data_IF_619157572488
#
_entry.id   IF_619157572488
#
_cell.length_a   1.000
_cell.length_b   1.000
_cell.length_c   1.000
_cell.angle_alpha   90.00
_cell.angle_beta   90.00
_cell.angle_gamma   90.00
#
_symmetry.space_group_name_H-M   'P 1'
#
loop_
_entity.id
_entity.type
_entity.pdbx_description
1 polymer ?
2 non-polymer ?
3 non-polymer ?
4 water ?
#
# COMPACT_ATOMS: atom_id res chain seq x y z
N UNK A 4 -36.77 9.28 0.20
CA UNK A 4 -35.41 9.67 0.48
C UNK A 4 -34.58 9.91 -0.77
N UNK A 5 -33.39 10.48 -0.60
CA UNK A 5 -32.53 10.81 -1.73
C UNK A 5 -31.95 9.56 -2.39
N UNK A 6 -31.86 8.47 -1.64
CA UNK A 6 -31.30 7.23 -2.17
C UNK A 6 -32.33 6.10 -2.15
N UNK A 7 -33.59 6.46 -2.33
CA UNK A 7 -34.67 5.48 -2.33
C UNK A 7 -34.53 4.49 -3.48
N UNK A 8 -34.53 3.19 -3.14
CA UNK A 8 -34.44 2.15 -4.14
C UNK A 8 -33.02 1.71 -4.44
N UNK A 9 -32.05 2.46 -3.94
CA UNK A 9 -30.65 2.15 -4.18
C UNK A 9 -30.14 1.08 -3.22
N UNK A 10 -29.24 0.22 -3.72
CA UNK A 10 -28.67 -0.85 -2.93
C UNK A 10 -27.27 -0.48 -2.44
N UNK A 11 -27.10 -0.47 -1.12
CA UNK A 11 -25.85 -0.02 -0.52
C UNK A 11 -25.20 -1.11 0.32
N UNK A 12 -23.89 -1.31 0.11
CA UNK A 12 -23.11 -2.21 0.96
C UNK A 12 -22.03 -1.44 1.69
N UNK A 13 -22.01 -1.56 3.01
CA UNK A 13 -21.02 -0.86 3.83
C UNK A 13 -20.15 -1.85 4.61
N UNK A 14 -18.89 -1.96 4.22
CA UNK A 14 -17.95 -2.83 4.94
C UNK A 14 -17.47 -2.13 6.21
N UNK A 15 -17.59 -2.82 7.34
CA UNK A 15 -17.19 -2.27 8.63
C UNK A 15 -18.09 -1.14 9.09
N UNK A 16 -19.38 -1.42 9.22
CA UNK A 16 -20.34 -0.37 9.53
C UNK A 16 -20.99 -0.43 10.90
N UNK A 17 -20.47 -1.26 11.80
CA UNK A 17 -21.13 -1.46 13.09
C UNK A 17 -20.85 -0.33 14.09
N UNK A 18 -19.70 0.33 13.95
CA UNK A 18 -19.29 1.33 14.94
C UNK A 18 -18.84 2.65 14.33
N UNK A 19 -18.90 3.70 15.14
CA UNK A 19 -18.36 5.01 14.79
C UNK A 19 -18.79 5.58 13.46
N UNK A 20 -17.80 5.89 12.62
CA UNK A 20 -18.04 6.44 11.30
C UNK A 20 -18.89 5.49 10.46
N UNK A 21 -18.59 4.21 10.53
CA UNK A 21 -19.35 3.20 9.82
C UNK A 21 -20.81 3.21 10.18
N UNK A 22 -21.10 3.29 11.48
CA UNK A 22 -22.47 3.31 11.97
C UNK A 22 -23.21 4.55 11.49
N UNK A 23 -22.53 5.69 11.51
CA UNK A 23 -23.12 6.95 11.07
C UNK A 23 -23.48 6.89 9.58
N UNK A 24 -22.63 6.22 8.81
CA UNK A 24 -22.87 6.06 7.37
C UNK A 24 -24.07 5.14 7.12
N UNK A 25 -24.17 4.08 7.93
CA UNK A 25 -25.33 3.20 7.88
C UNK A 25 -26.62 3.98 8.17
N UNK A 26 -26.61 4.75 9.25
CA UNK A 26 -27.79 5.53 9.64
C UNK A 26 -28.18 6.54 8.57
N UNK A 27 -27.18 7.16 7.96
CA UNK A 27 -27.43 8.20 6.96
C UNK A 27 -28.11 7.66 5.71
N UNK A 28 -27.63 6.52 5.20
CA UNK A 28 -28.19 5.95 3.99
C UNK A 28 -29.57 5.33 4.24
N UNK A 29 -29.77 4.75 5.42
CA UNK A 29 -31.07 4.24 5.81
C UNK A 29 -32.10 5.38 5.91
N UNK A 30 -31.68 6.47 6.53
CA UNK A 30 -32.54 7.65 6.68
C UNK A 30 -32.91 8.21 5.31
N UNK A 31 -31.99 8.10 4.36
CA UNK A 31 -32.23 8.58 3.00
C UNK A 31 -32.93 7.55 2.13
N UNK A 32 -33.48 6.51 2.77
CA UNK A 32 -34.36 5.56 2.10
C UNK A 32 -33.69 4.47 1.29
N UNK A 33 -32.40 4.24 1.51
CA UNK A 33 -31.69 3.21 0.76
C UNK A 33 -31.79 1.85 1.44
N UNK A 34 -31.67 0.79 0.63
CA UNK A 34 -31.59 -0.56 1.15
C UNK A 34 -30.15 -0.87 1.56
N UNK A 35 -29.90 -0.94 2.86
CA UNK A 35 -28.54 -1.04 3.36
C UNK A 35 -28.19 -2.40 3.98
N UNK A 36 -27.04 -2.92 3.57
CA UNK A 36 -26.42 -4.05 4.25
C UNK A 36 -25.03 -3.63 4.70
N UNK A 37 -24.62 -4.07 5.89
CA UNK A 37 -23.29 -3.75 6.38
C UNK A 37 -22.62 -4.95 7.03
N UNK A 38 -21.29 -4.89 7.15
CA UNK A 38 -20.54 -5.98 7.73
C UNK A 38 -19.90 -5.59 9.05
N UNK A 39 -19.59 -6.59 9.86
CA UNK A 39 -18.94 -6.40 11.15
C UNK A 39 -18.02 -7.58 11.43
N UNK A 40 -17.18 -7.46 12.43
CA UNK A 40 -16.27 -8.54 12.80
C UNK A 40 -16.35 -8.85 14.30
N UNK A 41 -15.64 -8.08 15.10
CA UNK A 41 -15.56 -8.33 16.53
C UNK A 41 -16.74 -7.81 17.32
N UNK A 42 -17.35 -6.72 16.85
CA UNK A 42 -18.42 -6.07 17.59
C UNK A 42 -19.81 -6.58 17.19
N UNK A 43 -20.13 -7.78 17.63
CA UNK A 43 -21.43 -8.40 17.32
C UNK A 43 -22.58 -7.64 17.97
N UNK A 44 -22.42 -7.26 19.23
CA UNK A 44 -23.46 -6.57 19.98
C UNK A 44 -23.75 -5.18 19.39
N UNK A 45 -22.70 -4.49 18.98
CA UNK A 45 -22.86 -3.18 18.36
C UNK A 45 -23.63 -3.29 17.05
N UNK A 46 -23.29 -4.30 16.26
CA UNK A 46 -23.95 -4.53 14.98
C UNK A 46 -25.41 -4.91 15.17
N UNK A 47 -25.69 -5.71 16.20
CA UNK A 47 -27.05 -6.13 16.51
C UNK A 47 -27.93 -4.94 16.82
N UNK A 48 -27.45 -4.06 17.69
CA UNK A 48 -28.21 -2.87 18.08
C UNK A 48 -28.42 -1.91 16.92
N UNK A 49 -27.42 -1.82 16.04
CA UNK A 49 -27.51 -0.96 14.87
C UNK A 49 -28.55 -1.51 13.89
N UNK A 50 -28.58 -2.82 13.74
CA UNK A 50 -29.55 -3.47 12.87
C UNK A 50 -30.96 -3.28 13.42
N UNK A 51 -31.09 -3.36 14.74
CA UNK A 51 -32.36 -3.17 15.41
C UNK A 51 -32.85 -1.73 15.29
N UNK A 52 -31.91 -0.79 15.31
CA UNK A 52 -32.26 0.63 15.24
C UNK A 52 -32.64 1.07 13.84
N UNK A 53 -31.87 0.62 12.85
CA UNK A 53 -32.02 1.11 11.49
C UNK A 53 -32.83 0.18 10.59
N UNK A 54 -32.75 -1.11 10.84
CA UNK A 54 -33.38 -2.09 9.98
C UNK A 54 -32.42 -2.59 8.92
N UNK A 55 -31.19 -2.10 8.96
CA UNK A 55 -30.16 -2.53 8.03
C UNK A 55 -29.74 -3.97 8.33
N UNK A 56 -29.31 -4.68 7.29
CA UNK A 56 -28.89 -6.07 7.43
C UNK A 56 -27.41 -6.16 7.81
N UNK A 57 -27.13 -6.88 8.89
CA UNK A 57 -25.75 -7.08 9.34
C UNK A 57 -25.26 -8.48 9.00
N UNK A 58 -24.06 -8.56 8.44
CA UNK A 58 -23.44 -9.83 8.13
C UNK A 58 -22.01 -9.87 8.66
N UNK A 59 -21.63 -10.97 9.29
CA UNK A 59 -20.27 -11.13 9.80
C UNK A 59 -19.26 -11.26 8.66
N UNK A 60 -18.19 -10.48 8.74
CA UNK A 60 -17.12 -10.54 7.74
C UNK A 60 -15.81 -10.00 8.29
N UNK A 61 -14.74 -10.79 8.15
CA UNK A 61 -13.41 -10.37 8.53
C UNK A 61 -12.78 -9.52 7.43
N UNK A 62 -12.63 -8.23 7.69
CA UNK A 62 -12.06 -7.31 6.70
C UNK A 62 -10.60 -7.64 6.40
N UNK A 63 -9.92 -8.25 7.36
CA UNK A 63 -8.55 -8.69 7.17
C UNK A 63 -8.49 -9.91 6.25
N UNK A 64 -9.55 -10.72 6.31
CA UNK A 64 -9.66 -11.89 5.44
C UNK A 64 -10.14 -11.46 4.06
N UNK A 65 -9.25 -11.54 3.07
CA UNK A 65 -9.52 -11.06 1.73
C UNK A 65 -10.65 -11.79 1.02
N UNK A 66 -10.66 -13.11 1.13
CA UNK A 66 -11.66 -13.92 0.43
C UNK A 66 -13.06 -13.68 0.99
N UNK A 67 -13.13 -13.39 2.29
CA UNK A 67 -14.39 -13.08 2.93
C UNK A 67 -14.94 -11.76 2.38
N UNK A 68 -14.05 -10.78 2.21
CA UNK A 68 -14.42 -9.48 1.67
C UNK A 68 -14.94 -9.60 0.24
N UNK A 69 -14.20 -10.34 -0.59
CA UNK A 69 -14.62 -10.56 -1.97
C UNK A 69 -15.96 -11.29 -2.04
N UNK A 70 -16.14 -12.27 -1.16
CA UNK A 70 -17.35 -13.08 -1.16
C UNK A 70 -18.60 -12.28 -0.79
N UNK A 71 -18.50 -11.46 0.25
CA UNK A 71 -19.66 -10.71 0.71
C UNK A 71 -20.07 -9.63 -0.30
N UNK A 72 -19.08 -9.10 -1.04
CA UNK A 72 -19.36 -8.14 -2.10
C UNK A 72 -20.04 -8.84 -3.26
N UNK A 73 -19.48 -10.00 -3.65
CA UNK A 73 -20.01 -10.78 -4.75
C UNK A 73 -21.45 -11.22 -4.51
N UNK A 74 -21.75 -11.61 -3.27
CA UNK A 74 -23.09 -12.07 -2.92
C UNK A 74 -24.09 -10.93 -2.76
N UNK A 75 -23.68 -9.71 -3.08
CA UNK A 75 -24.54 -8.54 -2.95
C UNK A 75 -25.13 -8.11 -4.29
N UNK A 76 -24.77 -8.83 -5.35
CA UNK A 76 -25.31 -8.56 -6.67
C UNK A 76 -24.91 -7.20 -7.22
N UNK A 77 -25.80 -6.62 -8.03
CA UNK A 77 -25.54 -5.34 -8.66
C UNK A 77 -25.81 -4.17 -7.72
N UNK A 78 -24.89 -3.95 -6.78
CA UNK A 78 -25.05 -2.85 -5.83
C UNK A 78 -24.84 -1.50 -6.50
N UNK A 79 -25.48 -0.46 -5.95
CA UNK A 79 -25.36 0.88 -6.50
C UNK A 79 -24.22 1.64 -5.83
N UNK A 80 -24.05 1.40 -4.54
CA UNK A 80 -23.04 2.10 -3.75
C UNK A 80 -22.27 1.12 -2.87
N UNK A 81 -20.94 1.19 -2.96
CA UNK A 81 -20.08 0.45 -2.05
C UNK A 81 -19.33 1.40 -1.13
N UNK A 82 -19.37 1.12 0.17
CA UNK A 82 -18.57 1.89 1.12
C UNK A 82 -17.64 0.95 1.88
N UNK A 83 -16.34 1.25 1.85
CA UNK A 83 -15.35 0.47 2.56
C UNK A 83 -14.75 1.29 3.70
N UNK A 84 -15.18 0.98 4.92
CA UNK A 84 -14.70 1.70 6.10
C UNK A 84 -13.55 0.97 6.78
N UNK A 85 -12.36 1.55 6.71
CA UNK A 85 -11.17 0.95 7.31
C UNK A 85 -11.31 0.80 8.82
N UNK A 86 -11.80 1.85 9.47
CA UNK A 86 -12.02 1.81 10.91
C UNK A 86 -10.87 2.41 11.69
N UNK A 87 -10.49 1.75 12.78
CA UNK A 87 -9.41 2.24 13.64
C UNK A 87 -8.04 1.94 13.03
N UNK A 97 4.51 -3.78 16.52
CA UNK A 97 4.54 -5.18 16.09
C UNK A 97 4.44 -5.31 14.58
N UNK A 98 5.13 -6.30 14.03
CA UNK A 98 5.14 -6.53 12.59
C UNK A 98 3.78 -7.02 12.10
N UNK A 99 3.05 -7.71 12.98
CA UNK A 99 1.71 -8.20 12.64
C UNK A 99 0.69 -7.07 12.65
N UNK A 100 0.90 -6.10 13.54
CA UNK A 100 0.01 -4.95 13.63
C UNK A 100 0.10 -4.09 12.37
N UNK A 101 1.33 -3.93 11.87
CA UNK A 101 1.57 -3.15 10.66
C UNK A 101 0.93 -3.83 9.45
N UNK A 102 1.13 -5.13 9.33
CA UNK A 102 0.56 -5.90 8.22
C UNK A 102 -0.96 -5.90 8.27
N UNK A 103 -1.52 -5.96 9.48
CA UNK A 103 -2.95 -5.86 9.65
C UNK A 103 -3.45 -4.51 9.16
N UNK A 104 -2.70 -3.46 9.50
CA UNK A 104 -3.02 -2.11 9.08
C UNK A 104 -3.03 -1.96 7.56
N UNK A 105 -2.04 -2.57 6.90
CA UNK A 105 -1.94 -2.51 5.45
C UNK A 105 -3.10 -3.25 4.78
N UNK A 106 -3.47 -4.39 5.35
CA UNK A 106 -4.54 -5.21 4.79
C UNK A 106 -5.90 -4.53 4.86
N UNK A 107 -6.11 -3.73 5.88
CA UNK A 107 -7.39 -3.05 6.07
C UNK A 107 -7.43 -1.72 5.31
N UNK A 108 -6.30 -1.03 5.28
CA UNK A 108 -6.22 0.28 4.63
C UNK A 108 -6.01 0.19 3.12
N UNK A 109 -5.34 -0.87 2.67
CA UNK A 109 -4.94 -0.95 1.27
C UNK A 109 -5.53 -2.17 0.55
N UNK A 110 -5.28 -3.36 1.09
CA UNK A 110 -5.71 -4.60 0.46
C UNK A 110 -7.24 -4.69 0.35
N UNK A 111 -7.92 -4.57 1.48
CA UNK A 111 -9.37 -4.70 1.51
C UNK A 111 -10.08 -3.69 0.61
N UNK A 112 -9.70 -2.39 0.68
CA UNK A 112 -10.38 -1.46 -0.24
C UNK A 112 -10.14 -1.79 -1.71
N UNK A 113 -8.94 -2.27 -2.06
CA UNK A 113 -8.66 -2.61 -3.45
C UNK A 113 -9.53 -3.77 -3.94
N UNK A 114 -9.52 -4.87 -3.18
CA UNK A 114 -10.25 -6.07 -3.59
C UNK A 114 -11.76 -5.82 -3.65
N UNK A 115 -12.28 -5.14 -2.63
CA UNK A 115 -13.71 -4.85 -2.58
C UNK A 115 -14.13 -3.97 -3.76
N UNK A 116 -13.34 -2.93 -4.02
CA UNK A 116 -13.66 -1.98 -5.09
C UNK A 116 -13.66 -2.62 -6.46
N UNK A 117 -12.62 -3.42 -6.75
CA UNK A 117 -12.52 -4.10 -8.03
C UNK A 117 -13.66 -5.09 -8.22
N UNK A 118 -13.96 -5.86 -7.18
CA UNK A 118 -15.05 -6.82 -7.22
C UNK A 118 -16.39 -6.11 -7.44
N UNK A 119 -16.60 -5.02 -6.72
CA UNK A 119 -17.86 -4.28 -6.80
C UNK A 119 -18.04 -3.59 -8.15
N UNK A 120 -16.95 -3.01 -8.66
CA UNK A 120 -17.01 -2.23 -9.90
C UNK A 120 -17.44 -3.08 -11.09
N UNK A 121 -17.11 -4.36 -11.05
CA UNK A 121 -17.44 -5.26 -12.15
C UNK A 121 -18.86 -5.80 -12.03
N UNK A 122 -19.57 -5.34 -11.00
CA UNK A 122 -20.96 -5.73 -10.78
C UNK A 122 -21.88 -4.52 -10.82
N UNK A 123 -21.28 -3.34 -10.72
CA UNK A 123 -22.04 -2.09 -10.64
C UNK A 123 -22.60 -1.63 -11.99
N UNK A 124 -23.77 -1.00 -11.95
CA UNK A 124 -24.29 -0.28 -13.13
C UNK A 124 -23.56 1.04 -13.28
N UNK A 125 -23.68 1.69 -14.43
CA UNK A 125 -23.05 3.00 -14.60
C UNK A 125 -23.73 3.99 -13.65
N UNK A 126 -22.93 4.87 -13.05
CA UNK A 126 -23.42 5.76 -12.02
C UNK A 126 -23.10 5.21 -10.65
N UNK A 127 -22.55 3.99 -10.62
CA UNK A 127 -22.15 3.36 -9.37
C UNK A 127 -21.13 4.19 -8.61
N UNK A 128 -21.20 4.15 -7.30
CA UNK A 128 -20.31 4.94 -6.46
C UNK A 128 -19.51 4.05 -5.52
N UNK A 129 -18.19 4.18 -5.58
CA UNK A 129 -17.32 3.46 -4.66
C UNK A 129 -16.69 4.46 -3.69
N UNK A 130 -16.90 4.22 -2.40
CA UNK A 130 -16.40 5.14 -1.39
C UNK A 130 -15.55 4.40 -0.36
N UNK A 131 -14.36 4.94 -0.11
CA UNK A 131 -13.44 4.32 0.84
C UNK A 131 -13.15 5.27 1.98
N UNK A 132 -13.33 4.80 3.21
CA UNK A 132 -13.04 5.62 4.37
C UNK A 132 -11.69 5.22 4.95
N UNK A 133 -10.76 6.17 4.99
CA UNK A 133 -9.45 5.93 5.54
C UNK A 133 -9.52 5.65 7.03
N UNK A 134 -8.51 4.98 7.56
CA UNK A 134 -8.47 4.65 8.98
C UNK A 134 -8.17 5.91 9.79
N UNK A 135 -8.56 5.89 11.07
CA UNK A 135 -8.36 7.04 11.94
C UNK A 135 -7.36 6.72 13.06
N UNK A 145 2.71 4.84 13.06
CA UNK A 145 3.92 5.66 13.03
C UNK A 145 4.15 6.24 11.65
N UNK A 146 4.77 5.45 10.78
CA UNK A 146 5.02 5.87 9.40
C UNK A 146 4.25 4.99 8.42
N UNK A 147 3.69 3.91 8.94
CA UNK A 147 2.86 3.02 8.12
C UNK A 147 1.55 3.71 7.79
N UNK A 148 1.15 4.65 8.64
CA UNK A 148 -0.05 5.44 8.40
C UNK A 148 0.12 6.34 7.19
N UNK A 149 1.27 7.01 7.11
CA UNK A 149 1.59 7.89 5.99
C UNK A 149 1.62 7.11 4.68
N UNK A 150 2.15 5.89 4.73
CA UNK A 150 2.20 5.04 3.55
C UNK A 150 0.80 4.59 3.16
N UNK A 151 -0.02 4.26 4.16
CA UNK A 151 -1.38 3.82 3.93
C UNK A 151 -2.23 4.92 3.31
N UNK A 152 -2.15 6.12 3.89
CA UNK A 152 -2.90 7.27 3.40
C UNK A 152 -2.51 7.60 1.96
N UNK A 153 -1.20 7.66 1.71
CA UNK A 153 -0.70 7.93 0.37
C UNK A 153 -1.17 6.88 -0.62
N UNK A 154 -1.14 5.62 -0.21
CA UNK A 154 -1.58 4.51 -1.05
C UNK A 154 -3.02 4.68 -1.49
N UNK A 155 -3.88 5.05 -0.55
CA UNK A 155 -5.30 5.25 -0.85
C UNK A 155 -5.51 6.38 -1.86
N UNK A 156 -4.72 7.44 -1.72
CA UNK A 156 -4.80 8.56 -2.65
C UNK A 156 -4.38 8.11 -4.05
N UNK A 157 -3.30 7.33 -4.12
CA UNK A 157 -2.85 6.79 -5.39
C UNK A 157 -3.87 5.81 -5.96
N UNK A 158 -4.45 4.99 -5.10
CA UNK A 158 -5.43 3.99 -5.50
C UNK A 158 -6.68 4.64 -6.10
N UNK A 159 -7.10 5.75 -5.49
CA UNK A 159 -8.25 6.50 -5.96
C UNK A 159 -8.05 6.97 -7.40
N UNK A 160 -6.88 7.54 -7.67
CA UNK A 160 -6.52 7.98 -9.01
C UNK A 160 -6.53 6.81 -10.00
N UNK A 161 -5.90 5.70 -9.60
CA UNK A 161 -5.79 4.54 -10.46
C UNK A 161 -7.12 3.88 -10.78
N UNK A 162 -7.96 3.72 -9.75
CA UNK A 162 -9.28 3.12 -9.93
C UNK A 162 -10.17 3.97 -10.83
N UNK A 163 -10.11 5.28 -10.65
CA UNK A 163 -10.92 6.22 -11.44
C UNK A 163 -10.61 6.09 -12.92
N UNK A 164 -9.32 5.97 -13.23
CA UNK A 164 -8.90 5.75 -14.61
C UNK A 164 -9.43 4.42 -15.12
N UNK A 165 -9.36 3.39 -14.27
CA UNK A 165 -9.75 2.04 -14.65
C UNK A 165 -11.26 1.89 -14.88
N UNK A 166 -12.06 2.49 -14.01
CA UNK A 166 -13.50 2.25 -14.05
C UNK A 166 -14.31 3.49 -14.43
N UNK A 167 -13.62 4.59 -14.71
CA UNK A 167 -14.25 5.79 -15.25
C UNK A 167 -15.08 5.55 -16.50
N UNK A 168 -14.50 4.87 -17.52
CA UNK A 168 -15.26 4.52 -18.72
C UNK A 168 -16.53 3.71 -18.45
N UNK A 169 -16.63 3.11 -17.27
CA UNK A 169 -17.83 2.35 -16.90
C UNK A 169 -18.88 3.25 -16.24
N UNK A 170 -18.54 4.53 -16.06
CA UNK A 170 -19.44 5.46 -15.42
C UNK A 170 -19.46 5.31 -13.91
N UNK A 171 -18.37 4.77 -13.36
CA UNK A 171 -18.25 4.56 -11.93
C UNK A 171 -17.27 5.55 -11.31
N UNK A 172 -17.66 6.17 -10.20
CA UNK A 172 -16.77 7.11 -9.52
C UNK A 172 -16.13 6.46 -8.29
N UNK A 173 -14.90 6.87 -8.00
CA UNK A 173 -14.20 6.37 -6.83
C UNK A 173 -13.67 7.53 -6.00
N UNK A 174 -14.04 7.56 -4.72
CA UNK A 174 -13.58 8.61 -3.83
C UNK A 174 -13.14 8.06 -2.49
N UNK A 175 -12.12 8.70 -1.92
CA UNK A 175 -11.67 8.36 -0.58
C UNK A 175 -12.00 9.50 0.37
N UNK A 176 -12.54 9.15 1.53
CA UNK A 176 -12.74 10.14 2.58
C UNK A 176 -11.80 9.82 3.73
N UNK A 177 -10.90 10.76 4.02
CA UNK A 177 -9.91 10.57 5.08
C UNK A 177 -10.23 11.47 6.26
N UNK A 178 -10.74 10.88 7.35
CA UNK A 178 -11.06 11.64 8.56
C UNK A 178 -9.81 12.05 9.33
N UNK A 179 -9.96 13.01 10.24
CA UNK A 179 -8.85 13.49 11.03
C UNK A 179 -8.54 12.60 12.21
N UNK A 180 -7.40 12.85 12.88
CA UNK A 180 -6.96 12.07 14.04
C UNK A 180 -7.96 12.12 15.20
N UNK A 206 -20.81 14.31 15.97
CA UNK A 206 -19.42 14.72 15.90
C UNK A 206 -18.78 14.35 14.57
N UNK A 207 -17.55 13.85 14.64
CA UNK A 207 -16.82 13.45 13.43
C UNK A 207 -17.54 12.41 12.55
N UNK A 208 -18.13 11.36 13.15
CA UNK A 208 -18.80 10.37 12.29
C UNK A 208 -19.94 10.96 11.45
N UNK A 209 -20.76 11.81 12.07
CA UNK A 209 -21.89 12.41 11.37
C UNK A 209 -21.44 13.31 10.22
N UNK A 210 -20.33 14.00 10.41
CA UNK A 210 -19.80 14.89 9.38
C UNK A 210 -19.19 14.11 8.22
N UNK A 211 -18.48 13.03 8.54
CA UNK A 211 -17.92 12.16 7.52
C UNK A 211 -19.05 11.53 6.71
N UNK A 212 -20.10 11.09 7.40
CA UNK A 212 -21.25 10.47 6.75
C UNK A 212 -21.93 11.44 5.79
N UNK A 213 -21.96 12.72 6.16
CA UNK A 213 -22.53 13.75 5.31
C UNK A 213 -21.75 13.89 4.02
N UNK A 214 -20.43 13.88 4.13
CA UNK A 214 -19.55 13.94 2.96
C UNK A 214 -19.73 12.72 2.08
N UNK A 215 -19.85 11.55 2.70
CA UNK A 215 -20.05 10.30 1.98
C UNK A 215 -21.36 10.35 1.19
N UNK A 216 -22.42 10.84 1.84
CA UNK A 216 -23.73 10.94 1.20
C UNK A 216 -23.69 11.90 0.00
N UNK A 217 -22.98 13.01 0.15
CA UNK A 217 -22.87 13.99 -0.93
C UNK A 217 -22.14 13.38 -2.12
N UNK A 218 -21.02 12.71 -1.84
CA UNK A 218 -20.21 12.08 -2.87
C UNK A 218 -20.98 10.95 -3.58
N UNK A 219 -21.93 10.36 -2.88
CA UNK A 219 -22.74 9.28 -3.46
C UNK A 219 -23.89 9.83 -4.29
N UNK A 220 -24.13 11.14 -4.19
CA UNK A 220 -25.29 11.76 -4.83
C UNK A 220 -25.03 12.33 -6.22
N UNK A 221 -26.07 12.93 -6.81
CA UNK A 221 -26.03 13.46 -8.18
C UNK A 221 -25.11 14.67 -8.36
N UNK A 222 -24.82 15.38 -7.27
CA UNK A 222 -23.99 16.57 -7.35
C UNK A 222 -22.49 16.23 -7.43
N UNK A 223 -22.16 14.96 -7.20
CA UNK A 223 -20.77 14.53 -7.22
C UNK A 223 -20.52 13.53 -8.34
N UNK A 224 -21.37 13.54 -9.35
CA UNK A 224 -21.24 12.63 -10.49
C UNK A 224 -19.95 12.85 -11.26
N UNK A 225 -19.42 14.07 -11.19
CA UNK A 225 -18.17 14.40 -11.87
C UNK A 225 -17.05 14.64 -10.87
N UNK A 226 -17.11 13.93 -9.75
CA UNK A 226 -16.03 13.96 -8.77
C UNK A 226 -15.52 12.56 -8.53
N UNK A 227 -14.29 12.27 -8.95
CA UNK A 227 -13.76 10.92 -8.86
C UNK A 227 -12.23 10.92 -8.90
N UNK A 228 -11.63 9.89 -8.32
CA UNK A 228 -10.19 9.78 -8.24
C UNK A 228 -9.61 10.70 -7.19
N UNK A 229 -10.42 11.03 -6.20
CA UNK A 229 -10.09 12.05 -5.21
C UNK A 229 -10.03 11.52 -3.79
N UNK A 230 -9.11 12.06 -2.99
CA UNK A 230 -9.14 11.85 -1.55
C UNK A 230 -9.59 13.15 -0.88
N UNK A 231 -10.66 13.06 -0.10
CA UNK A 231 -11.21 14.23 0.56
C UNK A 231 -10.93 14.19 2.07
N UNK A 232 -10.23 15.19 2.56
CA UNK A 232 -9.90 15.27 3.98
C UNK A 232 -10.97 16.05 4.74
N UNK A 233 -11.51 15.42 5.77
CA UNK A 233 -12.56 16.04 6.58
C UNK A 233 -12.27 15.91 8.07
N UNK B 2 40.88 -3.58 -5.82
CA UNK B 2 40.82 -2.13 -5.90
C UNK B 2 39.94 -1.57 -4.79
N UNK B 3 40.03 -0.25 -4.58
CA UNK B 3 39.18 0.43 -3.61
C UNK B 3 38.39 1.55 -4.28
N UNK B 4 37.26 1.90 -3.68
CA UNK B 4 36.40 2.92 -4.26
C UNK B 4 35.60 3.69 -3.22
N UNK B 5 34.52 4.31 -3.68
CA UNK B 5 33.69 5.18 -2.83
C UNK B 5 33.12 4.45 -1.61
N UNK B 6 32.88 3.16 -1.75
CA UNK B 6 32.21 2.40 -0.70
C UNK B 6 33.05 1.23 -0.18
N UNK B 7 34.37 1.40 -0.20
CA UNK B 7 35.26 0.41 0.38
C UNK B 7 35.08 0.34 1.89
N UNK B 8 34.95 -0.87 2.42
CA UNK B 8 34.72 -1.07 3.84
C UNK B 8 33.25 -0.96 4.20
N UNK B 9 32.42 -0.73 3.19
CA UNK B 9 30.98 -0.62 3.38
C UNK B 9 30.28 -1.90 2.95
N UNK B 10 29.24 -2.28 3.69
CA UNK B 10 28.45 -3.45 3.33
C UNK B 10 27.12 -3.01 2.73
N UNK B 11 26.81 -3.53 1.55
CA UNK B 11 25.57 -3.17 0.86
C UNK B 11 24.69 -4.40 0.65
N UNK B 12 23.42 -4.28 1.04
CA UNK B 12 22.44 -5.34 0.81
C UNK B 12 21.41 -4.88 -0.22
N UNK B 13 21.30 -5.63 -1.30
CA UNK B 13 20.38 -5.29 -2.37
C UNK B 13 19.28 -6.33 -2.51
N UNK B 14 18.07 -5.98 -2.09
CA UNK B 14 16.94 -6.89 -2.19
C UNK B 14 16.42 -6.93 -3.63
N UNK B 15 16.58 -8.07 -4.28
CA UNK B 15 16.15 -8.22 -5.66
C UNK B 15 17.14 -7.64 -6.64
N UNK B 16 18.39 -8.07 -6.57
CA UNK B 16 19.43 -7.53 -7.42
C UNK B 16 19.95 -8.50 -8.47
N UNK B 17 19.13 -9.48 -8.84
CA UNK B 17 19.55 -10.52 -9.76
C UNK B 17 19.32 -10.15 -11.22
N UNK B 18 18.34 -9.30 -11.48
CA UNK B 18 18.01 -8.94 -12.87
C UNK B 18 17.71 -7.46 -13.07
N UNK B 19 17.91 -7.00 -14.30
CA UNK B 19 17.55 -5.65 -14.70
C UNK B 19 18.26 -4.55 -13.95
N UNK B 20 17.46 -3.63 -13.39
CA UNK B 20 17.99 -2.52 -12.60
C UNK B 20 18.77 -3.03 -11.40
N UNK B 21 18.25 -4.08 -10.77
CA UNK B 21 18.91 -4.69 -9.63
C UNK B 21 20.32 -5.12 -9.94
N UNK B 22 20.49 -5.80 -11.08
CA UNK B 22 21.80 -6.27 -11.51
C UNK B 22 22.75 -5.10 -11.79
N UNK B 23 22.20 -4.01 -12.34
CA UNK B 23 22.99 -2.82 -12.61
C UNK B 23 23.50 -2.20 -11.32
N UNK B 24 22.66 -2.19 -10.30
CA UNK B 24 23.01 -1.63 -9.00
C UNK B 24 24.08 -2.50 -8.32
N UNK B 25 23.97 -3.81 -8.49
CA UNK B 25 24.97 -4.74 -7.97
C UNK B 25 26.34 -4.47 -8.59
N UNK B 26 26.36 -4.32 -9.91
CA UNK B 26 27.60 -4.04 -10.63
C UNK B 26 28.23 -2.72 -10.20
N UNK B 27 27.39 -1.70 -10.05
CA UNK B 27 27.86 -0.36 -9.73
C UNK B 27 28.53 -0.31 -8.35
N UNK B 28 27.90 -0.92 -7.35
CA UNK B 28 28.43 -0.90 -5.99
C UNK B 28 29.71 -1.73 -5.87
N UNK B 29 29.77 -2.84 -6.61
CA UNK B 29 30.99 -3.64 -6.67
C UNK B 29 32.12 -2.82 -7.28
N UNK B 30 31.79 -2.10 -8.36
CA UNK B 30 32.75 -1.21 -9.01
C UNK B 30 33.27 -0.15 -8.03
N UNK B 31 32.40 0.30 -7.14
CA UNK B 31 32.77 1.30 -6.15
C UNK B 31 33.41 0.67 -4.92
N UNK B 32 33.74 -0.62 -5.00
CA UNK B 32 34.54 -1.28 -3.99
C UNK B 32 33.80 -1.78 -2.76
N UNK B 33 32.48 -1.83 -2.83
CA UNK B 33 31.68 -2.25 -1.68
C UNK B 33 31.61 -3.77 -1.56
N UNK B 34 31.38 -4.24 -0.33
CA UNK B 34 31.05 -5.64 -0.11
C UNK B 34 29.55 -5.82 -0.35
N UNK B 35 29.22 -6.40 -1.50
CA UNK B 35 27.83 -6.47 -1.94
C UNK B 35 27.19 -7.83 -1.72
N UNK B 36 26.01 -7.82 -1.11
CA UNK B 36 25.17 -9.00 -1.06
C UNK B 36 23.84 -8.67 -1.72
N UNK B 37 23.28 -9.62 -2.47
CA UNK B 37 21.97 -9.39 -3.08
C UNK B 37 21.08 -10.62 -2.98
N UNK B 38 19.78 -10.39 -2.98
CA UNK B 38 18.82 -11.49 -2.94
C UNK B 38 18.21 -11.73 -4.31
N UNK B 39 17.84 -12.97 -4.58
CA UNK B 39 17.21 -13.34 -5.84
C UNK B 39 15.93 -14.12 -5.58
N UNK B 40 15.01 -14.07 -6.55
CA UNK B 40 13.73 -14.75 -6.42
C UNK B 40 13.56 -15.86 -7.44
N UNK B 41 14.19 -15.70 -8.60
CA UNK B 41 14.00 -16.62 -9.70
C UNK B 41 15.16 -17.57 -9.99
N UNK B 42 15.82 -17.34 -11.12
CA UNK B 42 16.85 -18.25 -11.60
C UNK B 42 18.06 -18.31 -10.68
N UNK B 43 18.38 -19.52 -10.23
CA UNK B 43 19.58 -19.75 -9.44
C UNK B 43 20.82 -19.62 -10.31
N UNK B 44 20.69 -20.01 -11.58
CA UNK B 44 21.80 -19.94 -12.53
C UNK B 44 22.19 -18.50 -12.82
N UNK B 45 21.19 -17.64 -13.00
CA UNK B 45 21.43 -16.23 -13.29
C UNK B 45 22.01 -15.52 -12.08
N UNK B 46 21.52 -15.86 -10.90
CA UNK B 46 22.01 -15.26 -9.66
C UNK B 46 23.45 -15.66 -9.38
N UNK B 47 23.73 -16.95 -9.56
CA UNK B 47 25.08 -17.48 -9.36
C UNK B 47 26.04 -16.88 -10.39
N UNK B 48 25.55 -16.71 -11.62
CA UNK B 48 26.36 -16.15 -12.68
C UNK B 48 26.73 -14.70 -12.39
N UNK B 49 25.75 -13.91 -11.98
CA UNK B 49 25.98 -12.51 -11.64
C UNK B 49 26.91 -12.38 -10.45
N UNK B 50 26.71 -13.24 -9.45
CA UNK B 50 27.53 -13.22 -8.24
C UNK B 50 28.99 -13.51 -8.55
N UNK B 51 29.25 -14.52 -9.36
CA UNK B 51 30.61 -14.89 -9.72
C UNK B 51 31.24 -13.87 -10.67
N UNK B 52 30.41 -13.28 -11.53
CA UNK B 52 30.86 -12.27 -12.46
C UNK B 52 31.29 -10.99 -11.74
N UNK B 53 30.52 -10.60 -10.73
CA UNK B 53 30.77 -9.36 -10.02
C UNK B 53 31.59 -9.55 -8.74
N UNK B 54 31.56 -10.75 -8.18
CA UNK B 54 32.22 -11.01 -6.92
C UNK B 54 31.34 -10.57 -5.77
N UNK B 55 30.05 -10.85 -5.89
CA UNK B 55 29.09 -10.49 -4.85
C UNK B 55 28.50 -11.75 -4.22
N UNK B 56 27.88 -11.57 -3.06
CA UNK B 56 27.19 -12.66 -2.37
C UNK B 56 25.73 -12.73 -2.82
N UNK B 57 25.27 -13.95 -3.12
CA UNK B 57 23.88 -14.16 -3.52
C UNK B 57 23.16 -15.07 -2.54
N UNK B 58 21.94 -14.68 -2.18
CA UNK B 58 21.13 -15.45 -1.24
C UNK B 58 19.66 -15.42 -1.66
N UNK B 59 18.98 -16.56 -1.58
CA UNK B 59 17.58 -16.62 -1.95
C UNK B 59 16.72 -15.91 -0.91
N UNK B 60 15.76 -15.14 -1.39
CA UNK B 60 14.75 -14.50 -0.53
C UNK B 60 13.55 -14.08 -1.35
N UNK B 61 12.37 -14.53 -0.94
CA UNK B 61 11.12 -14.07 -1.54
C UNK B 61 10.69 -12.78 -0.87
N UNK B 62 10.73 -11.68 -1.61
CA UNK B 62 10.43 -10.36 -1.07
C UNK B 62 8.99 -10.23 -0.59
N UNK B 63 8.12 -11.11 -1.07
CA UNK B 63 6.72 -11.10 -0.65
C UNK B 63 6.59 -11.64 0.77
N UNK B 64 7.54 -12.48 1.18
CA UNK B 64 7.55 -13.05 2.53
C UNK B 64 8.15 -12.04 3.51
N UNK B 65 7.31 -11.52 4.40
CA UNK B 65 7.75 -10.52 5.37
C UNK B 65 8.86 -11.05 6.28
N UNK B 66 8.66 -12.26 6.82
CA UNK B 66 9.62 -12.84 7.73
C UNK B 66 10.97 -13.08 7.05
N UNK B 67 10.93 -13.55 5.82
CA UNK B 67 12.15 -13.80 5.05
C UNK B 67 12.91 -12.51 4.81
N UNK B 68 12.18 -11.44 4.50
CA UNK B 68 12.76 -10.13 4.29
C UNK B 68 13.40 -9.61 5.57
N UNK B 69 12.67 -9.68 6.66
CA UNK B 69 13.18 -9.24 7.96
C UNK B 69 14.39 -10.08 8.38
N UNK B 70 14.32 -11.38 8.13
CA UNK B 70 15.39 -12.29 8.52
C UNK B 70 16.69 -12.03 7.75
N UNK B 71 16.58 -11.83 6.44
CA UNK B 71 17.77 -11.63 5.61
C UNK B 71 18.42 -10.29 5.90
N UNK B 72 17.64 -9.32 6.36
CA UNK B 72 18.17 -8.03 6.76
C UNK B 72 18.90 -8.18 8.10
N UNK B 73 18.27 -8.90 9.03
CA UNK B 73 18.88 -9.16 10.34
C UNK B 73 20.20 -9.92 10.20
N UNK B 74 20.25 -10.87 9.27
CA UNK B 74 21.45 -11.68 9.06
C UNK B 74 22.60 -10.87 8.45
N UNK B 75 22.30 -9.68 7.95
CA UNK B 75 23.29 -8.86 7.29
C UNK B 75 24.14 -8.07 8.28
N UNK B 76 23.71 -8.06 9.54
CA UNK B 76 24.44 -7.37 10.59
C UNK B 76 24.38 -5.87 10.47
N UNK B 77 25.50 -5.20 10.74
CA UNK B 77 25.56 -3.74 10.74
C UNK B 77 25.81 -3.18 9.35
N UNK B 78 24.87 -3.41 8.44
CA UNK B 78 25.00 -2.95 7.06
C UNK B 78 25.03 -1.43 6.97
N UNK B 79 25.65 -0.91 5.92
CA UNK B 79 25.79 0.52 5.73
C UNK B 79 24.76 1.06 4.73
N UNK B 80 24.46 0.25 3.71
CA UNK B 80 23.53 0.66 2.67
C UNK B 80 22.52 -0.44 2.37
N UNK B 81 21.24 -0.09 2.40
CA UNK B 81 20.19 -1.01 2.00
C UNK B 81 19.53 -0.53 0.71
N UNK B 82 19.48 -1.40 -0.29
CA UNK B 82 18.76 -1.12 -1.51
C UNK B 82 17.62 -2.11 -1.67
N UNK B 83 16.39 -1.60 -1.71
CA UNK B 83 15.22 -2.43 -1.90
C UNK B 83 14.65 -2.23 -3.30
N UNK B 84 14.85 -3.22 -4.17
CA UNK B 84 14.36 -3.15 -5.54
C UNK B 84 12.94 -3.70 -5.64
N UNK B 85 11.96 -2.81 -5.75
CA UNK B 85 10.57 -3.21 -5.92
C UNK B 85 10.22 -3.31 -7.40
N UNK B 86 8.99 -3.73 -7.68
CA UNK B 86 8.54 -3.88 -9.05
C UNK B 86 7.08 -4.29 -9.14
N UNK B 93 0.41 -8.05 -17.47
CA UNK B 93 -0.56 -9.15 -17.46
C UNK B 93 -1.96 -8.65 -17.81
N UNK B 94 -2.76 -9.54 -18.40
CA UNK B 94 -4.13 -9.20 -18.76
C UNK B 94 -5.03 -9.16 -17.54
N UNK B 95 -4.89 -10.15 -16.67
CA UNK B 95 -5.69 -10.24 -15.45
C UNK B 95 -4.86 -10.81 -14.32
N UNK B 96 -4.96 -10.18 -13.15
CA UNK B 96 -4.22 -10.62 -11.97
C UNK B 96 -5.17 -11.22 -10.94
N UNK B 97 -4.83 -12.40 -10.41
CA UNK B 97 -5.65 -12.99 -9.37
C UNK B 97 -5.39 -12.28 -8.04
N UNK B 98 -6.22 -12.57 -7.04
CA UNK B 98 -6.16 -11.88 -5.76
C UNK B 98 -4.83 -12.12 -5.03
N UNK B 99 -4.29 -13.33 -5.15
CA UNK B 99 -3.02 -13.67 -4.52
C UNK B 99 -1.85 -12.89 -5.12
N UNK B 100 -1.84 -12.78 -6.44
CA UNK B 100 -0.76 -12.05 -7.13
C UNK B 100 -0.85 -10.55 -6.84
N UNK B 101 -2.07 -10.05 -6.67
CA UNK B 101 -2.27 -8.67 -6.25
C UNK B 101 -1.68 -8.45 -4.86
N UNK B 102 -1.99 -9.35 -3.93
CA UNK B 102 -1.44 -9.27 -2.59
C UNK B 102 0.08 -9.41 -2.63
N UNK B 103 0.59 -10.23 -3.54
CA UNK B 103 2.03 -10.37 -3.73
C UNK B 103 2.64 -9.07 -4.21
N UNK B 104 1.96 -8.40 -5.13
CA UNK B 104 2.39 -7.10 -5.65
C UNK B 104 2.53 -6.11 -4.51
N UNK B 105 1.49 -6.01 -3.69
CA UNK B 105 1.48 -5.09 -2.55
C UNK B 105 2.57 -5.43 -1.53
N UNK B 106 2.78 -6.73 -1.29
CA UNK B 106 3.80 -7.16 -0.34
C UNK B 106 5.20 -6.83 -0.84
N UNK B 107 5.42 -6.97 -2.15
CA UNK B 107 6.72 -6.66 -2.74
C UNK B 107 6.95 -5.15 -2.83
N UNK B 108 5.91 -4.41 -3.22
CA UNK B 108 6.05 -2.98 -3.46
C UNK B 108 5.81 -2.10 -2.23
N UNK B 109 5.11 -2.62 -1.24
CA UNK B 109 4.80 -1.81 -0.06
C UNK B 109 5.30 -2.43 1.24
N UNK B 110 4.89 -3.66 1.52
CA UNK B 110 5.26 -4.35 2.76
C UNK B 110 6.77 -4.52 2.91
N UNK B 111 7.39 -5.08 1.89
CA UNK B 111 8.83 -5.36 1.94
C UNK B 111 9.67 -4.08 2.13
N UNK B 112 9.42 -3.02 1.34
CA UNK B 112 10.22 -1.80 1.59
C UNK B 112 10.05 -1.24 3.00
N UNK B 113 8.86 -1.35 3.58
CA UNK B 113 8.64 -0.83 4.93
C UNK B 113 9.41 -1.64 5.97
N UNK B 114 9.17 -2.95 5.99
CA UNK B 114 9.80 -3.82 6.98
C UNK B 114 11.32 -3.85 6.84
N UNK B 115 11.80 -3.91 5.60
CA UNK B 115 13.23 -3.94 5.35
C UNK B 115 13.90 -2.65 5.80
N UNK B 116 13.26 -1.52 5.51
CA UNK B 116 13.80 -0.22 5.90
C UNK B 116 13.80 -0.05 7.42
N UNK B 117 12.72 -0.48 8.06
CA UNK B 117 12.60 -0.38 9.51
C UNK B 117 13.64 -1.26 10.20
N UNK B 118 13.77 -2.50 9.72
CA UNK B 118 14.72 -3.43 10.32
C UNK B 118 16.16 -3.00 10.08
N UNK B 119 16.44 -2.49 8.88
CA UNK B 119 17.79 -2.04 8.56
C UNK B 119 18.20 -0.84 9.39
N UNK B 120 17.23 0.03 9.68
CA UNK B 120 17.50 1.22 10.48
C UNK B 120 17.93 0.85 11.90
N UNK B 121 17.44 -0.27 12.40
CA UNK B 121 17.80 -0.75 13.72
C UNK B 121 19.23 -1.30 13.76
N UNK B 122 19.81 -1.52 12.59
CA UNK B 122 21.13 -2.14 12.48
C UNK B 122 22.20 -1.19 11.95
N UNK B 123 21.76 -0.11 11.32
CA UNK B 123 22.68 0.82 10.68
C UNK B 123 23.40 1.75 11.64
N UNK B 124 24.62 2.16 11.29
CA UNK B 124 25.32 3.23 12.00
C UNK B 124 24.84 4.59 11.52
N UNK B 125 25.33 5.67 12.11
CA UNK B 125 25.00 7.01 11.64
C UNK B 125 25.55 7.22 10.23
N UNK B 126 24.70 7.74 9.34
CA UNK B 126 25.08 7.94 7.96
C UNK B 126 24.61 6.81 7.07
N UNK B 127 23.89 5.87 7.66
CA UNK B 127 23.31 4.75 6.92
C UNK B 127 22.37 5.23 5.83
N UNK B 128 22.34 4.51 4.71
CA UNK B 128 21.55 4.92 3.56
C UNK B 128 20.56 3.85 3.15
N UNK B 129 19.27 4.20 3.13
CA UNK B 129 18.23 3.31 2.65
C UNK B 129 17.69 3.81 1.32
N UNK B 130 17.71 2.95 0.32
CA UNK B 130 17.27 3.33 -1.01
C UNK B 130 16.24 2.35 -1.57
N UNK B 131 15.08 2.88 -1.94
CA UNK B 131 14.01 2.04 -2.49
C UNK B 131 13.87 2.30 -3.99
N UNK B 132 13.88 1.22 -4.76
CA UNK B 132 13.76 1.33 -6.21
C UNK B 132 12.33 0.99 -6.63
N UNK B 133 11.69 1.92 -7.32
CA UNK B 133 10.31 1.74 -7.75
C UNK B 133 10.17 0.86 -8.97
N UNK B 134 8.92 0.61 -9.36
CA UNK B 134 8.63 -0.25 -10.51
C UNK B 134 8.91 0.48 -11.81
N UNK B 135 9.42 -0.25 -12.80
CA UNK B 135 9.68 0.32 -14.11
C UNK B 135 8.38 0.52 -14.88
N UNK B 136 8.22 1.70 -15.48
CA UNK B 136 7.02 2.03 -16.23
C UNK B 136 7.18 1.72 -17.72
N UNK B 144 -4.97 -2.63 -15.81
CA UNK B 144 -5.26 -2.05 -14.51
C UNK B 144 -4.08 -1.26 -13.96
N UNK B 145 -4.34 -0.02 -13.58
CA UNK B 145 -3.29 0.87 -13.09
C UNK B 145 -3.37 1.04 -11.58
N UNK B 146 -4.52 0.68 -11.01
CA UNK B 146 -4.83 0.96 -9.60
C UNK B 146 -3.79 0.43 -8.62
N UNK B 147 -3.39 -0.83 -8.80
CA UNK B 147 -2.43 -1.45 -7.89
C UNK B 147 -1.06 -0.78 -8.00
N UNK B 148 -0.67 -0.44 -9.22
CA UNK B 148 0.60 0.24 -9.46
C UNK B 148 0.59 1.65 -8.88
N UNK B 149 -0.53 2.36 -9.07
CA UNK B 149 -0.67 3.72 -8.57
C UNK B 149 -0.61 3.77 -7.06
N UNK B 150 -1.29 2.83 -6.42
CA UNK B 150 -1.31 2.75 -4.95
C UNK B 150 0.09 2.48 -4.39
N UNK B 151 0.81 1.56 -5.02
CA UNK B 151 2.14 1.17 -4.57
C UNK B 151 3.14 2.32 -4.71
N UNK B 152 3.12 3.00 -5.85
CA UNK B 152 4.01 4.13 -6.08
C UNK B 152 3.78 5.26 -5.08
N UNK B 153 2.51 5.57 -4.84
CA UNK B 153 2.15 6.62 -3.89
C UNK B 153 2.55 6.21 -2.47
N UNK B 154 2.34 4.93 -2.16
CA UNK B 154 2.69 4.39 -0.85
C UNK B 154 4.17 4.60 -0.53
N UNK B 155 5.02 4.33 -1.51
CA UNK B 155 6.46 4.48 -1.34
C UNK B 155 6.85 5.92 -1.04
N UNK B 156 6.22 6.87 -1.73
CA UNK B 156 6.50 8.28 -1.52
C UNK B 156 6.11 8.71 -0.11
N UNK B 157 4.95 8.28 0.34
CA UNK B 157 4.50 8.58 1.69
C UNK B 157 5.31 7.85 2.73
N UNK B 158 5.81 6.67 2.36
CA UNK B 158 6.63 5.86 3.26
C UNK B 158 7.98 6.52 3.49
N UNK B 159 8.58 7.03 2.42
CA UNK B 159 9.89 7.66 2.48
C UNK B 159 9.89 8.88 3.39
N UNK B 160 8.82 9.69 3.28
CA UNK B 160 8.70 10.89 4.10
C UNK B 160 8.49 10.52 5.57
N UNK B 161 7.59 9.57 5.82
CA UNK B 161 7.27 9.15 7.17
C UNK B 161 8.44 8.51 7.90
N UNK B 162 9.22 7.69 7.17
CA UNK B 162 10.35 7.00 7.76
C UNK B 162 11.53 7.92 7.98
N UNK B 163 11.66 8.94 7.13
CA UNK B 163 12.75 9.91 7.24
C UNK B 163 12.67 10.67 8.56
N UNK B 164 11.45 10.96 9.01
CA UNK B 164 11.24 11.62 10.29
C UNK B 164 11.66 10.72 11.43
N UNK B 165 11.42 9.41 11.27
CA UNK B 165 11.77 8.43 12.28
C UNK B 165 13.25 8.09 12.25
N UNK B 166 13.86 8.21 11.08
CA UNK B 166 15.26 7.82 10.90
C UNK B 166 16.21 9.03 10.97
N UNK B 167 15.63 10.22 10.85
CA UNK B 167 16.39 11.46 10.91
C UNK B 167 17.34 11.60 12.08
N UNK B 168 16.81 11.54 13.32
CA UNK B 168 17.65 11.63 14.52
C UNK B 168 18.65 10.48 14.67
N UNK B 169 18.51 9.45 13.85
CA UNK B 169 19.46 8.34 13.87
C UNK B 169 20.61 8.60 12.90
N UNK B 170 20.47 9.64 12.07
CA UNK B 170 21.47 9.96 11.07
C UNK B 170 21.32 9.09 9.83
N UNK B 171 20.19 8.40 9.74
CA UNK B 171 19.91 7.53 8.61
C UNK B 171 18.98 8.22 7.61
N UNK B 172 19.39 8.21 6.34
CA UNK B 172 18.58 8.82 5.29
C UNK B 172 17.83 7.74 4.50
N UNK B 173 16.69 8.11 3.95
CA UNK B 173 15.94 7.19 3.11
C UNK B 173 15.35 7.92 1.90
N UNK B 174 15.58 7.34 0.72
CA UNK B 174 15.09 7.93 -0.52
C UNK B 174 14.51 6.89 -1.47
N UNK B 175 13.59 7.34 -2.33
CA UNK B 175 13.01 6.47 -3.33
C UNK B 175 13.45 6.88 -4.73
N UNK B 176 13.96 5.93 -5.50
CA UNK B 176 14.32 6.17 -6.88
C UNK B 176 13.29 5.50 -7.79
N UNK B 177 12.49 6.32 -8.46
CA UNK B 177 11.40 5.82 -9.30
C UNK B 177 11.75 5.90 -10.78
N UNK B 178 11.98 4.75 -11.42
CA UNK B 178 12.29 4.70 -12.85
C UNK B 178 11.04 4.90 -13.72
N UNK B 209 21.39 1.76 -15.70
CA UNK B 209 22.65 2.40 -15.35
C UNK B 209 22.40 3.80 -14.79
N UNK B 210 21.41 4.49 -15.34
CA UNK B 210 21.03 5.82 -14.87
C UNK B 210 20.49 5.74 -13.44
N UNK B 211 19.76 4.66 -13.17
CA UNK B 211 19.23 4.42 -11.83
C UNK B 211 20.37 4.11 -10.86
N UNK B 212 21.25 3.22 -11.28
CA UNK B 212 22.38 2.79 -10.44
C UNK B 212 23.29 3.97 -10.09
N UNK B 213 23.43 4.90 -11.03
CA UNK B 213 24.23 6.09 -10.80
C UNK B 213 23.59 6.99 -9.76
N UNK B 214 22.27 7.14 -9.83
CA UNK B 214 21.54 7.95 -8.88
C UNK B 214 21.54 7.28 -7.51
N UNK B 215 21.49 5.96 -7.50
CA UNK B 215 21.55 5.18 -6.27
C UNK B 215 22.88 5.40 -5.56
N UNK B 216 23.97 5.23 -6.30
CA UNK B 216 25.32 5.39 -5.75
C UNK B 216 25.56 6.81 -5.25
N UNK B 217 24.91 7.79 -5.89
CA UNK B 217 25.07 9.18 -5.49
C UNK B 217 24.33 9.48 -4.20
N UNK B 218 23.10 8.98 -4.09
CA UNK B 218 22.31 9.14 -2.87
C UNK B 218 22.96 8.43 -1.70
N UNK B 219 23.76 7.41 -2.00
CA UNK B 219 24.47 6.65 -0.98
C UNK B 219 25.81 7.30 -0.65
N UNK B 220 26.19 8.30 -1.45
CA UNK B 220 27.47 8.97 -1.28
C UNK B 220 27.47 10.05 -0.21
N UNK B 221 28.65 10.66 0.02
CA UNK B 221 28.85 11.70 1.05
C UNK B 221 28.03 12.96 0.82
N UNK B 222 27.87 13.36 -0.43
CA UNK B 222 27.18 14.61 -0.76
C UNK B 222 25.70 14.59 -0.42
N UNK B 223 25.09 13.41 -0.49
CA UNK B 223 23.66 13.27 -0.22
C UNK B 223 23.38 12.87 1.22
N UNK B 224 24.28 13.27 2.13
CA UNK B 224 24.14 12.94 3.54
C UNK B 224 22.96 13.68 4.18
N UNK B 225 22.56 14.80 3.58
CA UNK B 225 21.47 15.61 4.10
C UNK B 225 20.16 15.34 3.35
N UNK B 226 20.26 14.65 2.22
CA UNK B 226 19.09 14.34 1.40
C UNK B 226 18.37 13.11 1.92
N UNK B 227 17.08 13.28 2.26
CA UNK B 227 16.29 12.19 2.80
C UNK B 227 14.79 12.43 2.65
N UNK B 228 14.03 11.34 2.58
CA UNK B 228 12.58 11.40 2.56
C UNK B 228 11.96 11.90 1.27
N UNK B 229 12.68 11.79 0.17
CA UNK B 229 12.18 12.26 -1.11
C UNK B 229 12.13 11.14 -2.15
N UNK B 230 11.22 11.29 -3.12
CA UNK B 230 11.16 10.38 -4.24
C UNK B 230 11.80 11.03 -5.48
N UNK B 231 12.75 10.33 -6.08
CA UNK B 231 13.49 10.88 -7.21
C UNK B 231 13.21 10.11 -8.49
N UNK B 232 12.63 10.79 -9.47
CA UNK B 232 12.32 10.18 -10.75
C UNK B 232 13.51 10.33 -11.70
N UNK B 233 13.77 9.30 -12.50
CA UNK B 233 14.90 9.30 -13.42
C UNK B 233 14.44 9.61 -14.84
#
# INVERSE_FOLDING_TARGET
>A
GHMGAFTGKTVLILGGSRGIGAAIVRRFVTDGANVRFTYAGSKDAAKRLAQETGATAVFTDSADRDAVIDVVRKSGALDILVVNAGIGVFGEALELNADDIDRLFKINIHAPYHASVEAARQMPEGGRILIIGSVNGDRMPVAGMAAYAASKSALQGMARGLARDFGPRGITINVVQPGPIDTDANPANGPMRDMLHSLMAIKRHGQPEEVAGMVAWLAGPEASFVTGAMHTIDGAFGAG
>B
GHMGAFTGKTVLILGGSRGIGAAIVRRFVTDGANVRFTYAGSKDAAKRLAQETGATAVFTDSADRDAVIDVVRKSGALDILVVNAGIGVFGEALELNADDIDRLFKINIHAPYHASVEAARQMPEGGRILIIGSVNGDRMPVAGMAAYAASKSALQGMARGLARDFGPRGITINVVQPGPIDTDANPANGPMRDMLHSLMAIKRHGQPEEVAGMVAWLAGPEASFVTGAMHTIDGAFGAG
#
